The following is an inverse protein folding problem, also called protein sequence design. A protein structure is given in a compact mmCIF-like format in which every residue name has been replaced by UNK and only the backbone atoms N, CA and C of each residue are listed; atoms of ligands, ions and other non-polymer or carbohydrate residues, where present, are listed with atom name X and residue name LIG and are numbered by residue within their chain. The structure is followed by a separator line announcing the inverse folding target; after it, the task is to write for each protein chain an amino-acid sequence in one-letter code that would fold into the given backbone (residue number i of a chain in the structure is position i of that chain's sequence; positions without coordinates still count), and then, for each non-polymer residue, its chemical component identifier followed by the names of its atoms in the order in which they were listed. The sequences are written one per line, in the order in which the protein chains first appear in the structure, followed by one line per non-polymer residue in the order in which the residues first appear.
data_IF_105088159408
#
_entry.id   IF_105088159408
#
_cell.length_a   1.000
_cell.length_b   1.000
_cell.length_c   1.000
_cell.angle_alpha   90.00
_cell.angle_beta   90.00
_cell.angle_gamma   90.00
#
_symmetry.space_group_name_H-M   'P 1'
#
loop_
_entity.id
_entity.type
_entity.pdbx_description
1 polymer ?
#
# COMPACT_ATOMS: atom_id res chain seq x y z
N UNK A 1 10.49 -6.35 -10.29
CA UNK A 1 9.57 -7.29 -10.53
C UNK A 1 8.02 -7.02 -11.04
N UNK A 2 7.15 -5.64 -9.92
CA UNK A 2 6.47 -5.08 -10.99
C UNK A 2 6.50 -4.76 -11.97
N UNK A 3 7.53 -3.62 -12.68
CA UNK A 3 7.41 -2.91 -14.09
C UNK A 3 7.72 -3.64 -14.76
N UNK A 4 8.39 -5.02 -14.86
CA UNK A 4 8.51 -5.95 -16.09
C UNK A 4 6.77 -6.36 -16.27
N UNK A 5 5.87 -6.88 -15.29
CA UNK A 5 4.32 -7.28 -14.87
C UNK A 5 4.16 -6.34 -16.51
N UNK A 6 4.22 -4.87 -15.60
CA UNK A 6 3.02 -3.80 -16.89
C UNK A 6 3.73 -3.55 -17.91
N UNK A 7 5.10 -4.12 -18.27
CA UNK A 7 5.31 -3.63 -19.43
C UNK A 7 4.94 -4.73 -20.38
N UNK A 8 5.13 -6.04 -19.79
CA UNK A 8 4.84 -7.12 -20.80
C UNK A 8 2.98 -6.87 -20.85
N UNK A 9 2.15 -6.60 -19.84
CA UNK A 9 0.91 -6.72 -20.18
C UNK A 9 0.47 -5.50 -21.14
N UNK A 10 1.60 -4.03 -20.89
CA UNK A 10 1.19 -3.27 -21.73
C UNK A 10 1.77 -3.46 -23.42
N UNK A 11 2.01 -4.63 -23.96
CA UNK A 11 2.49 -4.96 -25.29
C UNK A 11 3.90 -4.44 -25.25
N UNK A 12 4.40 -4.23 -24.34
CA UNK A 12 6.17 -4.66 -24.20
C UNK A 12 6.70 -5.89 -24.68
N UNK A 13 8.63 -5.44 -25.53
CA UNK A 13 8.86 -6.72 -26.33
C UNK A 13 8.19 -7.05 -27.29
N UNK A 14 7.30 -6.33 -27.57
CA UNK A 14 6.27 -7.10 -29.39
C UNK A 14 5.33 -7.43 -29.20
N UNK A 15 5.16 -7.82 -27.62
CA UNK A 15 3.82 -8.43 -27.01
C UNK A 15 2.73 -7.85 -27.61
N UNK A 16 1.36 -8.53 -27.83
CA UNK A 16 -0.26 -7.72 -28.40
C UNK A 16 -0.14 -7.11 -26.55
N UNK A 17 -0.47 -5.46 -26.79
CA UNK A 17 -1.29 -4.98 -25.67
C UNK A 17 -2.32 -5.78 -24.74
N UNK A 18 -2.44 -6.23 -24.13
CA UNK A 18 -3.51 -6.55 -23.33
C UNK A 18 -4.61 -5.28 -22.41
N UNK A 19 -6.14 -5.48 -23.21
CA UNK A 19 -6.43 -4.23 -22.42
C UNK A 19 -6.89 -4.76 -20.85
N UNK A 20 -6.31 -3.31 -20.03
CA UNK A 20 -6.96 -3.58 -18.82
C UNK A 20 -8.10 -4.16 -18.18
N UNK A 21 -9.63 -3.97 -19.07
CA UNK A 21 -10.19 -5.08 -18.48
C UNK A 21 -10.53 -6.17 -18.76
N UNK A 22 -9.21 -7.10 -19.26
CA UNK A 22 -8.53 -8.30 -19.58
C UNK A 22 -7.56 -8.84 -18.14
N UNK A 23 -6.93 -7.82 -17.80
CA UNK A 23 -6.56 -8.13 -16.25
C UNK A 23 -7.26 -8.68 -15.37
N UNK A 24 -6.96 -9.58 -14.91
CA UNK A 24 -7.63 -10.30 -13.97
C UNK A 24 -7.05 -11.67 -13.09
N UNK A 25 -7.68 -12.14 -12.00
CA UNK A 25 -6.72 -13.06 -10.89
C UNK A 25 -5.86 -12.16 -10.12
N UNK A 26 -5.31 -13.23 -9.83
CA UNK A 26 -4.05 -13.03 -8.79
C UNK A 26 -2.79 -11.72 -9.49
N UNK A 27 -3.07 -11.67 -10.53
CA UNK A 27 -2.28 -10.50 -11.04
C UNK A 27 -2.58 -9.35 -11.42
N UNK A 28 -3.86 -9.03 -11.41
CA UNK A 28 -4.69 -8.01 -10.90
C UNK A 28 -4.29 -6.94 -9.19
N UNK A 29 -4.52 -8.33 -8.40
CA UNK A 29 -4.14 -8.60 -7.28
C UNK A 29 -2.90 -7.82 -6.80
N UNK A 30 -1.94 -8.69 -7.59
CA UNK A 30 -0.65 -7.84 -7.44
C UNK A 30 -0.08 -6.62 -7.87
N UNK A 31 -0.56 -6.56 -8.91
CA UNK A 31 -0.49 -5.05 -9.45
C UNK A 31 -1.13 -4.16 -8.76
N UNK A 32 -2.09 -4.46 -8.31
CA UNK A 32 -3.30 -2.89 -7.67
C UNK A 32 -2.38 -2.85 -6.08
N UNK A 33 -1.75 -3.67 -5.24
CA UNK A 33 -1.50 -3.64 -4.25
C UNK A 33 0.02 -3.12 -4.40
N UNK A 34 1.01 -3.74 -5.59
CA UNK A 34 2.52 -3.46 -5.59
C UNK A 34 2.15 -1.42 -6.26
N UNK A 35 1.05 -0.86 -7.11
CA UNK A 35 1.41 0.18 -7.27
C UNK A 35 0.71 1.03 -6.49
N UNK A 36 0.05 0.68 -5.66
CA UNK A 36 -0.69 1.53 -4.73
C UNK A 36 0.25 1.41 -3.59
N UNK A 37 1.06 0.61 -3.60
CA UNK A 37 1.38 0.40 -2.48
C UNK A 37 2.95 1.40 -2.46
N UNK A 38 3.54 0.85 -3.86
CA UNK A 38 4.61 1.90 -4.35
C UNK A 38 4.44 3.72 -4.41
N UNK A 39 3.21 3.84 -4.17
CA UNK A 39 2.31 5.36 -4.28
C UNK A 39 2.07 5.91 -2.73
N UNK A 40 1.74 5.01 -2.13
CA UNK A 40 1.09 5.34 -0.72
C UNK A 40 2.22 5.75 0.24
N UNK A 41 3.53 4.73 0.18
CA UNK A 41 5.05 4.98 0.66
C UNK A 41 5.44 6.22 0.69
N UNK A 42 5.68 6.66 0.01
CA UNK A 42 6.31 8.32 -0.37
C UNK A 42 5.00 9.15 -0.25
N UNK A 43 3.90 9.07 -0.16
CA UNK A 43 3.11 9.75 -0.07
C UNK A 43 2.50 9.75 2.06
N UNK A 44 2.89 8.92 2.39
CA UNK A 44 2.57 8.64 4.09
C UNK A 44 3.83 9.39 4.40
N UNK A 45 4.83 9.21 3.88
CA UNK A 45 6.25 9.34 4.58
C UNK A 45 6.16 10.86 4.29
N UNK A 46 5.69 12.00 3.46
CA UNK A 46 5.32 13.30 3.52
C UNK A 46 4.19 13.80 4.33
N UNK A 47 3.23 12.91 4.04
CA UNK A 47 2.10 13.81 5.15
C UNK A 47 2.37 13.42 6.36
N UNK A 48 2.98 12.38 7.03
CA UNK A 48 4.07 12.03 8.70
C UNK A 48 4.97 13.38 9.15
N UNK A 49 6.00 13.62 7.48
CA UNK A 49 6.60 15.17 7.85
C UNK A 49 6.07 16.32 7.76
N UNK A 50 5.17 16.72 6.43
CA UNK A 50 4.29 17.43 6.90
C UNK A 50 3.20 17.87 7.97
N UNK A 51 2.80 16.82 8.84
CA UNK A 51 2.23 16.89 10.31
C UNK A 51 3.00 17.23 11.33
N UNK A 52 4.20 17.30 11.17
CA UNK A 52 5.34 17.53 11.79
C UNK A 52 5.96 19.10 11.89
N UNK A 53 5.74 19.48 10.79
CA UNK A 53 6.11 21.07 10.10
C UNK A 53 5.78 22.17 11.01
N UNK A 54 6.08 23.00 11.23
CA UNK A 54 6.23 24.44 12.27
C UNK A 54 5.14 25.39 11.06
N UNK A 55 4.75 25.22 9.96
CA UNK A 55 4.11 25.68 9.01
C UNK A 55 2.45 25.40 9.16
N UNK A 56 2.04 26.45 10.28
CA UNK A 56 0.26 25.53 10.27
C UNK A 56 -0.28 25.31 9.16
N UNK A 57 -0.33 25.77 8.38
CA UNK A 57 -1.00 25.73 7.35
C UNK A 57 -1.24 24.02 6.71
N UNK A 58 0.27 24.02 6.53
CA UNK A 58 0.75 22.01 6.00
C UNK A 58 0.52 21.56 7.55
N UNK A 59 0.71 21.75 8.56
CA UNK A 59 0.49 20.76 9.65
C UNK A 59 -0.89 20.44 9.79
N UNK A 60 -1.97 21.28 9.75
CA UNK A 60 -3.48 21.07 9.80
C UNK A 60 -3.40 20.65 8.33
N UNK A 61 -3.55 20.60 7.46
CA UNK A 61 -3.89 20.04 6.20
C UNK A 61 -3.48 18.59 5.74
N UNK A 62 -2.35 18.36 6.32
CA UNK A 62 -1.87 16.81 6.97
C UNK A 62 -2.66 16.00 7.65
N UNK A 63 -2.87 16.68 8.74
CA UNK A 63 -3.06 16.17 10.02
C UNK A 63 -4.82 16.15 9.53
N UNK A 64 -6.13 17.08 8.83
CA UNK A 64 -6.96 16.72 8.72
C UNK A 64 -7.36 15.73 7.38
N UNK A 65 -6.03 15.25 7.04
CA UNK A 65 -6.77 14.59 5.71
C UNK A 65 -6.23 13.31 6.29
N UNK A 66 -5.13 13.37 7.12
CA UNK A 66 -5.09 11.54 8.00
C UNK A 66 -6.28 11.20 8.49
N UNK A 67 -6.52 12.25 9.54
CA UNK A 67 -7.61 11.94 10.36
C UNK A 67 -9.18 11.46 9.63
N UNK A 68 -9.39 12.21 8.47
CA UNK A 68 -10.47 12.09 7.90
C UNK A 68 -10.26 10.49 7.13
N UNK A 69 -9.30 10.36 6.59
CA UNK A 69 -9.20 8.95 5.24
C UNK A 69 -8.99 7.79 6.36
N UNK A 70 -8.61 8.10 7.54
CA UNK A 70 -8.65 7.16 8.58
C UNK A 70 -10.07 6.86 9.23
N UNK A 71 -11.19 7.32 9.39
CA UNK A 71 -12.87 7.93 9.72
C UNK A 71 -13.40 7.21 8.83
N UNK A 72 -13.54 7.21 7.20
CA UNK A 72 -13.82 6.42 6.66
C UNK A 72 -13.34 5.17 5.79
N UNK A 73 -14.78 4.10 5.89
CA UNK A 73 -14.69 3.10 5.58
C UNK A 73 -13.69 2.75 4.01
N UNK A 74 -13.30 1.91 4.26
CA UNK A 74 -12.00 1.96 2.94
C UNK A 74 -13.54 1.65 1.77
N UNK A 75 -14.36 0.54 2.03
CA UNK A 75 -15.01 0.45 0.67
C UNK A 75 -16.11 1.95 -0.09
N UNK A 76 -15.96 2.70 1.18
CA UNK A 76 -16.42 4.49 0.70
C UNK A 76 -15.95 4.83 -0.13
N UNK A 77 -14.36 4.62 0.25
CA UNK A 77 -13.50 5.90 -0.69
C UNK A 77 -13.46 5.09 -1.88
N UNK A 78 -13.59 3.84 -2.24
CA UNK A 78 -13.08 3.19 -3.24
C UNK A 78 -14.58 3.36 -4.07
N UNK A 79 -15.56 3.18 -3.46
CA UNK A 79 -16.76 3.83 -4.18
C UNK A 79 -16.72 4.88 -4.81
N UNK A 80 -15.90 5.92 -4.50
CA UNK A 80 -15.87 7.09 -4.31
C UNK A 80 -15.47 7.20 -5.54
N UNK A 81 -14.02 6.81 -5.46
CA UNK A 81 -13.26 6.69 -6.58
C UNK A 81 -13.54 6.11 -8.18
N UNK A 82 -14.38 4.76 -7.74
CA UNK A 82 -14.93 4.20 -9.05
C UNK A 82 -16.09 4.76 -9.35
N UNK A 83 -16.99 5.10 -8.47
CA UNK A 83 -18.13 5.94 -9.20
C UNK A 83 -18.74 7.07 -9.20
N UNK A 84 -17.75 7.91 -8.31
CA UNK A 84 -18.51 8.82 -8.55
C UNK A 84 -17.55 10.20 -8.83
N UNK A 85 -16.24 10.14 -8.90
CA UNK A 85 -15.05 10.20 -9.62
C UNK A 85 -15.56 10.84 -11.03
N UNK A 86 -15.91 10.11 -12.08
CA UNK A 86 -15.92 9.64 -13.29
C UNK A 86 -17.37 10.41 -13.63
N UNK A 87 -18.15 10.81 -12.75
CA UNK A 87 -19.48 11.67 -13.38
C UNK A 87 -19.16 13.70 -12.86
N UNK A 88 -17.96 13.78 -12.43
CA UNK A 88 -17.23 15.01 -12.21
C UNK A 88 -16.39 14.96 -13.27
N UNK A 89 -15.75 14.13 -13.97
CA UNK A 89 -14.96 14.46 -15.48
C UNK A 89 -15.95 14.93 -16.66
N UNK A 90 -14.89 15.38 -17.29
CA UNK A 90 -15.34 15.34 -18.94
C UNK A 90 -15.29 14.53 -19.72
N UNK A 91 -16.32 14.09 -20.75
CA UNK A 91 -16.37 13.13 -21.04
C UNK A 91 -15.58 12.34 -21.59
N UNK A 92 -14.44 13.43 -22.26
CA UNK A 92 -12.88 13.34 -22.71
C UNK A 92 -12.08 12.21 -22.35
N UNK A 93 -12.63 12.58 -20.98
CA UNK A 93 -11.26 12.04 -19.59
C UNK A 93 -11.55 10.78 -18.97
N UNK A 94 -11.59 9.53 -19.86
CA UNK A 94 -11.37 8.22 -19.82
C UNK A 94 -10.19 7.82 -18.47
N UNK A 95 -10.52 7.69 -17.29
CA UNK A 95 -9.48 7.17 -16.40
C UNK A 95 -9.87 5.93 -15.98
N UNK A 96 -8.90 5.29 -16.86
CA UNK A 96 -9.00 3.84 -16.61
C UNK A 96 -9.60 3.36 -15.11
N UNK A 97 -10.08 2.20 -14.99
CA UNK A 97 -10.78 1.77 -14.14
C UNK A 97 -9.61 1.46 -13.24
N UNK A 98 -8.82 0.79 -13.45
CA UNK A 98 -7.74 0.34 -12.75
C UNK A 98 -6.71 0.88 -12.14
N UNK A 99 -6.73 2.68 -12.53
CA UNK A 99 -6.10 3.49 -12.63
C UNK A 99 -6.47 4.27 -11.25
N UNK A 100 -7.87 4.01 -10.99
CA UNK A 100 -8.96 4.69 -9.85
C UNK A 100 -8.63 4.25 -8.89
N UNK A 101 -8.87 2.64 -9.08
CA UNK A 101 -8.44 1.76 -7.88
C UNK A 101 -6.72 1.63 -7.56
N UNK A 102 -5.98 2.06 -8.04
CA UNK A 102 -4.45 2.45 -7.27
C UNK A 102 -4.75 3.23 -6.82
N UNK A 103 -4.84 4.61 -7.24
CA UNK A 103 -5.11 5.94 -6.80
C UNK A 103 -6.12 5.63 -5.49
N UNK A 104 -7.29 5.30 -5.61
CA UNK A 104 -8.48 5.39 -4.09
C UNK A 104 -7.39 4.48 -2.93
N UNK A 105 -7.04 3.34 -3.71
CA UNK A 105 -5.99 2.63 -2.63
C UNK A 105 -4.96 3.22 -1.69
N UNK A 106 -4.06 3.96 -2.66
CA UNK A 106 -2.74 4.86 -2.64
C UNK A 106 -3.12 6.22 -1.27
N UNK A 107 -4.16 6.65 -1.33
CA UNK A 107 -4.66 7.84 -1.09
C UNK A 107 -4.91 7.35 0.64
N UNK A 108 -6.06 6.54 0.65
CA UNK A 108 -6.30 5.49 1.68
C UNK A 108 -5.04 5.02 2.54
N UNK A 109 -4.32 4.14 2.01
CA UNK A 109 -2.80 3.64 2.10
C UNK A 109 -2.31 4.47 3.39
N UNK A 110 -1.90 5.69 2.60
CA UNK A 110 -0.82 6.64 2.79
C UNK A 110 -0.80 6.83 3.92
N UNK A 111 -2.29 7.26 4.29
CA UNK A 111 -3.15 8.17 5.64
C UNK A 111 -2.53 6.83 6.98
N UNK A 112 -2.67 5.72 6.95
CA UNK A 112 -2.30 4.64 7.70
C UNK A 112 -0.51 4.97 7.84
N UNK A 113 0.07 4.45 6.73
CA UNK A 113 1.95 4.76 6.77
C UNK A 113 1.85 5.34 7.01
N UNK A 114 1.28 6.99 6.94
CA UNK A 114 1.61 8.17 7.89
C UNK A 114 1.48 8.17 9.67
N UNK A 115 0.94 8.07 10.15
CA UNK A 115 0.44 7.31 10.82
C UNK A 115 1.59 6.81 12.03
N UNK A 116 1.85 5.23 11.13
CA UNK A 116 3.08 4.25 11.19
C UNK A 116 4.01 4.96 11.20
N UNK A 117 4.77 5.69 9.94
CA UNK A 117 5.67 6.43 10.05
C UNK A 117 6.21 7.58 11.56
N UNK A 118 4.53 8.00 11.73
CA UNK A 118 5.19 9.43 13.20
C UNK A 118 5.30 8.39 14.19
N UNK A 119 4.77 7.08 14.05
CA UNK A 119 5.27 6.52 15.61
C UNK A 119 6.31 6.30 15.61
N UNK A 120 6.69 5.73 14.61
CA UNK A 120 8.28 5.43 13.83
C UNK A 120 9.46 7.02 14.67
N UNK A 121 9.06 8.26 13.87
CA UNK A 121 9.43 9.05 14.10
C UNK A 121 9.66 9.87 15.69
N UNK A 122 8.30 9.08 16.63
CA UNK A 122 8.34 9.81 17.99
C UNK A 122 8.98 8.26 18.97
N UNK A 123 9.38 7.24 18.26
CA UNK A 123 10.35 6.25 18.52
C UNK A 123 11.82 6.66 19.12
N UNK A 124 12.14 7.57 18.18
CA UNK A 124 13.75 8.00 18.14
C UNK A 124 14.05 9.46 19.17
N UNK A 125 15.11 8.95 19.50
CA UNK A 125 15.59 10.04 21.11
C UNK A 125 15.64 10.94 20.50
N UNK A 126 15.21 11.97 22.01
CA UNK A 126 15.60 13.11 21.21
C UNK A 126 17.66 13.86 21.40
N UNK A 127 17.94 12.51 21.54
CA UNK A 127 19.66 12.86 22.07
C UNK A 127 20.72 12.67 20.83
N UNK A 128 19.81 12.21 19.79
CA UNK A 128 19.96 11.79 18.26
C UNK A 128 19.87 13.00 18.13
N UNK A 129 18.91 13.73 17.59
CA UNK A 129 18.50 14.75 17.08
C UNK A 129 19.44 15.89 17.58
N UNK A 130 20.09 15.94 19.16
CA UNK A 130 21.09 17.25 19.54
C UNK A 130 22.25 16.56 19.51
N UNK A 131 22.65 15.64 19.28
CA UNK A 131 23.86 14.98 18.68
C UNK A 131 24.48 15.19 17.08
N UNK A 132 23.07 15.37 16.38
CA UNK A 132 23.26 15.48 14.99
C UNK A 132 23.59 16.89 14.71
N UNK A 133 22.58 18.22 15.68
CA UNK A 133 22.83 19.54 15.52
C UNK A 133 24.08 19.67 16.41
N UNK A 134 24.89 19.12 17.69
CA UNK A 134 26.45 19.51 17.68
C UNK A 134 27.48 19.25 16.32
N UNK A 135 27.14 17.89 15.71
CA UNK A 135 28.08 17.95 14.31
C UNK A 135 27.85 19.10 13.30
N UNK A 136 27.23 20.02 13.45
CA UNK A 136 26.68 20.96 12.62
C UNK A 136 25.20 20.71 11.59
N UNK A 137 24.60 19.95 11.64
CA UNK A 137 23.54 19.42 10.07
C UNK A 137 22.50 20.24 10.51
N UNK A 138 21.99 20.93 9.62
CA UNK A 138 20.96 21.62 9.62
C UNK A 138 19.68 20.83 9.77
N UNK A 139 19.02 20.94 10.24
CA UNK A 139 17.24 20.40 10.73
C UNK A 139 17.07 19.72 9.63
N UNK A 140 17.08 20.24 8.10
CA UNK A 140 16.22 18.99 7.34
C UNK A 140 17.43 17.75 7.55
N UNK A 141 18.74 17.98 7.33
CA UNK A 141 20.28 16.78 7.14
C UNK A 141 19.97 16.42 8.18
N UNK A 142 19.42 16.79 9.66
CA UNK A 142 19.02 15.60 10.61
C UNK A 142 17.93 14.89 10.51
N UNK A 143 16.79 15.63 10.01
CA UNK A 143 15.52 14.56 9.76
C UNK A 143 16.23 13.46 8.55
N UNK A 144 16.51 13.84 7.55
CA UNK A 144 17.11 13.44 6.41
C UNK A 144 17.98 11.68 6.52
N UNK A 145 18.78 12.43 7.36
CA UNK A 145 20.17 11.40 7.17
C UNK A 145 20.38 10.46 8.65
N UNK A 146 19.56 11.46 9.34
CA UNK A 146 19.84 10.45 10.73
C UNK A 146 18.20 9.80 11.43
N UNK A 147 16.72 10.67 11.72
CA UNK A 147 15.93 10.39 11.70
C UNK A 147 14.93 9.93 10.95
N UNK A 148 14.77 10.04 9.93
CA UNK A 148 13.92 9.25 8.73
C UNK A 148 14.70 7.82 8.79
N UNK A 149 15.52 7.55 8.62
CA UNK A 149 16.62 6.63 8.05
C UNK A 149 15.83 5.53 9.60
N UNK A 150 16.07 6.27 10.59
CA UNK A 150 15.82 5.36 11.91
C UNK A 150 14.06 4.80 12.09
N UNK A 151 13.56 6.27 11.66
CA UNK A 151 12.11 6.12 12.02
C UNK A 151 11.21 4.96 11.01
N UNK A 152 12.29 5.05 9.84
CA UNK A 152 11.67 3.91 9.03
C UNK A 152 11.55 2.84 9.51
N UNK A 153 13.36 2.03 10.28
CA UNK A 153 13.47 1.13 10.49
C UNK A 153 12.44 0.33 11.47
N UNK A 154 12.06 1.33 12.21
CA UNK A 154 11.41 1.19 13.64
C UNK A 154 9.58 0.91 13.24
N UNK A 155 9.61 2.28 11.92
CA UNK A 155 7.85 1.38 11.83
C UNK A 155 8.04 0.08 10.17
N UNK A 156 8.95 -0.52 9.94
CA UNK A 156 9.14 -1.10 9.01
C UNK A 156 7.85 -2.45 9.52
N UNK A 157 7.78 -2.97 10.59
CA UNK A 157 6.46 -4.18 11.00
C UNK A 157 5.41 -3.72 10.97
N UNK A 158 5.09 -2.27 11.05
CA UNK A 158 3.71 -1.66 10.70
C UNK A 158 3.26 -1.46 9.39
N UNK A 159 4.44 -1.39 8.64
CA UNK A 159 4.42 -1.06 7.04
C UNK A 159 4.30 -2.26 6.80
N UNK A 160 4.94 -3.48 7.06
CA UNK A 160 4.70 -4.53 6.68
C UNK A 160 3.36 -5.63 6.52
N UNK A 161 2.38 -4.87 7.76
CA UNK A 161 1.46 -5.63 8.18
C UNK A 161 0.43 -4.67 7.58
N UNK A 162 0.62 -3.18 6.91
CA UNK A 162 -0.09 -2.10 5.74
C UNK A 162 -0.21 -2.96 4.70
N UNK A 163 1.19 -3.40 4.27
CA UNK A 163 1.23 -4.26 2.99
C UNK A 163 0.21 -5.34 2.53
N UNK A 164 0.63 -6.43 3.74
CA UNK A 164 -0.62 -7.62 3.44
C UNK A 164 -1.81 -7.17 3.71
N UNK A 165 -2.36 -6.47 4.81
CA UNK A 165 -4.13 -5.34 4.92
C UNK A 165 -3.77 -5.02 3.34
N UNK A 166 -3.36 -4.13 2.67
CA UNK A 166 -3.43 -3.81 1.12
C UNK A 166 -3.66 -4.62 0.04
N UNK A 167 -3.02 -6.03 0.22
CA UNK A 167 -3.61 -6.63 -0.69
C UNK A 167 -4.44 -7.61 -0.35
N UNK A 168 -5.29 -8.04 1.17
CA UNK A 168 -6.19 -8.39 1.20
C UNK A 168 -7.29 -7.50 0.65
N UNK A 169 -7.32 -5.98 1.26
CA UNK A 169 -8.30 -5.46 1.07
C UNK A 169 -8.69 -4.99 -0.61
N UNK A 170 -7.93 -5.86 -1.57
CA UNK A 170 -7.79 -5.54 -2.57
C UNK A 170 -9.06 -6.53 -3.71
N UNK A 171 -9.23 -7.59 -2.11
CA UNK A 171 -10.85 -7.97 -2.78
C UNK A 171 -12.34 -7.22 -1.97
N UNK A 172 -12.10 -5.99 -2.16
CA UNK A 172 -13.55 -5.65 -1.75
C UNK A 172 -13.49 -5.08 -3.61
N UNK A 173 -12.90 -5.17 -4.33
CA UNK A 173 -12.34 -4.67 -5.86
C UNK A 173 -13.67 -5.54 -6.55
N UNK A 174 -13.83 -6.90 -6.24
CA UNK A 174 -14.98 -7.59 -6.59
C UNK A 174 -16.06 -7.22 -6.77
N UNK A 175 -16.82 -5.94 -6.01
CA UNK A 175 -17.70 -5.71 -5.48
C UNK A 175 -18.10 -4.57 -6.54
N UNK A 176 -16.70 -3.76 -7.12
CA UNK A 176 -16.66 -2.58 -7.67
C UNK A 176 -16.69 -3.22 -9.27
N UNK A 177 -16.44 -4.51 -9.37
CA UNK A 177 -16.39 -4.96 -11.06
C UNK A 177 -15.08 -5.31 -11.66
N UNK A 178 -14.18 -5.51 -10.59
CA UNK A 178 -13.08 -5.73 -11.24
C UNK A 178 -12.58 -6.74 -10.56
N UNK A 179 -12.23 -7.69 -11.63
CA UNK A 179 -12.07 -9.49 -11.73
C UNK A 179 -10.78 -9.37 -11.27
N UNK A 180 -10.38 -9.46 -9.85
CA UNK A 180 -9.53 -9.07 -8.91
C UNK A 180 -9.67 -10.90 -8.36
N UNK A 181 -8.70 -11.34 -7.66
CA UNK A 181 -8.27 -13.03 -7.43
C UNK A 181 -9.80 -13.79 -6.93
N UNK A 182 -10.68 -12.75 -5.27
CA UNK A 182 -11.75 -13.12 -5.28
C UNK A 182 -13.08 -13.48 -6.74
N UNK A 183 -12.57 -12.05 -7.42
CA UNK A 183 -13.63 -11.49 -8.34
C UNK A 183 -13.82 -12.81 -9.48
N UNK A 184 -12.64 -13.58 -9.95
CA UNK A 184 -12.30 -14.34 -10.58
C UNK A 184 -12.55 -15.87 -10.20
N UNK A 185 -12.73 -16.15 -8.31
CA UNK A 185 -13.40 -17.11 -7.87
C UNK A 185 -14.92 -16.97 -8.09
N UNK A 186 -15.30 -16.23 -8.23
CA UNK A 186 -17.06 -15.48 -7.97
C UNK A 186 -17.24 -16.01 -9.64
N UNK A 187 -16.18 -15.87 -10.24
CA UNK A 187 -16.47 -16.35 -11.82
C UNK A 187 -16.97 -17.67 -12.10
N UNK A 188 -16.02 -18.41 -11.50
CA UNK A 188 -15.95 -19.37 -11.81
C UNK A 188 -17.07 -20.30 -11.00
N UNK A 189 -17.56 -19.66 -9.57
CA UNK A 189 -19.30 -20.32 -8.85
C UNK A 189 -20.54 -19.85 -10.09
N UNK A 190 -20.00 -19.41 -10.92
CA UNK A 190 -21.04 -19.03 -12.29
C UNK A 190 -20.78 -19.46 -13.42
N UNK A 191 -19.91 -20.42 -13.38
CA UNK A 191 -19.99 -21.50 -14.13
C UNK A 191 -20.85 -23.11 -14.10
N UNK A 192 -21.19 -23.35 -14.85
CA UNK A 192 -22.26 -24.97 -14.69
C UNK A 192 -21.41 -25.99 -14.15
N UNK A 193 -20.70 -25.87 -14.96
CA UNK A 193 -19.28 -27.11 -13.84
C UNK A 193 -18.78 -26.87 -12.60
N UNK A 194 -18.76 -25.59 -12.24
CA UNK A 194 -18.87 -25.32 -10.84
C UNK A 194 -19.98 -24.93 -9.83
N UNK A 195 -21.37 -25.27 -9.93
CA UNK A 195 -22.57 -24.75 -9.47
C UNK A 195 -22.40 -25.85 -8.27
N UNK A 196 -22.68 -25.22 -7.07
CA UNK A 196 -22.62 -26.10 -6.00
C UNK A 196 -21.47 -26.44 -5.34
N UNK A 197 -20.21 -25.90 -6.09
CA UNK A 197 -18.88 -26.21 -5.23
C UNK A 197 -18.41 -24.71 -4.47
N UNK A 198 -19.19 -24.40 -4.01
CA UNK A 198 -18.26 -23.17 -3.12
C UNK A 198 -17.37 -23.14 -2.05
N UNK A 199 -17.60 -24.88 -1.45
CA UNK A 199 -16.75 -24.79 -0.23
C UNK A 199 -15.28 -24.66 -0.90
N UNK A 200 -15.00 -26.15 -2.05
CA UNK A 200 -13.91 -25.98 -2.58
C UNK A 200 -13.51 -24.81 -3.55
N UNK A 201 -13.62 -24.00 -3.98
CA UNK A 201 -13.52 -22.71 -4.55
C UNK A 201 -12.92 -21.79 -3.70
N UNK A 202 -13.91 -21.42 -2.33
CA UNK A 202 -13.29 -20.74 -1.02
C UNK A 202 -12.35 -21.23 -0.37
N UNK A 203 -11.99 -22.87 -0.34
CA UNK A 203 -10.94 -23.31 0.62
C UNK A 203 -9.87 -22.65 -0.10
N UNK A 204 -9.85 -23.32 -1.43
CA UNK A 204 -8.88 -22.80 -2.28
C UNK A 204 -8.15 -21.31 -2.49
N UNK A 205 -9.17 -20.64 -2.47
CA UNK A 205 -9.51 -18.70 -2.35
C UNK A 205 -8.47 -18.64 -1.32
N UNK A 206 -8.87 -19.50 -0.41
CA UNK A 206 -7.95 -18.82 1.15
C UNK A 206 -6.81 -19.47 1.16
N UNK A 207 -6.38 -20.34 0.81
CA UNK A 207 -5.26 -21.47 0.21
C UNK A 207 -4.24 -20.36 -0.18
N UNK A 208 -4.62 -19.32 -1.36
CA UNK A 208 -3.70 -19.04 -2.25
C UNK A 208 -3.66 -17.32 -1.94
N UNK A 209 -4.84 -16.76 -1.03
CA UNK A 209 -4.63 -15.95 -0.17
C UNK A 209 -3.84 -15.83 0.68
N UNK A 210 -3.57 -17.14 2.15
CA UNK A 210 -2.62 -17.58 2.82
C UNK A 210 -1.36 -17.65 2.53
N UNK A 211 -1.08 -18.65 0.88
CA UNK A 211 -0.14 -18.43 0.46
C UNK A 211 1.22 -17.16 -0.05
N UNK A 212 0.12 -16.36 0.04
CA UNK A 212 1.05 -15.04 -1.00
C UNK A 212 1.23 -14.35 0.36
N UNK A 213 0.36 -14.06 0.85
CA UNK A 213 0.11 -13.07 2.29
C UNK A 213 1.65 -13.92 3.00
N UNK A 214 1.73 -15.08 3.55
CA UNK A 214 2.58 -15.72 4.34
C UNK A 214 4.39 -15.52 3.32
N UNK A 215 4.09 -16.02 2.35
CA UNK A 215 5.56 -15.15 1.43
C UNK A 215 5.53 -13.62 1.14
N UNK A 216 4.40 -12.97 1.38
CA UNK A 216 4.91 -11.43 1.94
C UNK A 216 5.66 -11.10 3.02
N UNK A 217 4.83 -11.85 3.81
CA UNK A 217 5.64 -11.36 5.31
C UNK A 217 6.70 -12.23 5.98
N UNK A 218 7.35 -13.77 5.52
CA UNK A 218 8.86 -13.87 5.52
C UNK A 218 9.55 -13.25 4.88
N UNK A 219 8.99 -12.21 3.30
CA UNK A 219 10.00 -11.61 2.63
C UNK A 219 10.27 -10.25 4.02
N UNK A 220 9.52 -9.87 4.39
CA UNK A 220 9.35 -8.75 5.04
C UNK A 220 10.54 -8.65 6.07
N UNK A 221 9.89 -10.21 6.95
CA UNK A 221 10.94 -10.57 8.16
C UNK A 221 12.48 -10.31 7.68
N UNK A 222 12.95 -11.27 6.53
CA UNK A 222 13.92 -11.09 5.91
C UNK A 222 14.77 -9.73 5.98
N UNK A 223 13.77 -8.77 5.25
CA UNK A 223 14.52 -7.44 5.19
C UNK A 223 14.61 -6.93 6.43
N UNK A 224 13.78 -6.93 7.42
CA UNK A 224 13.53 -6.44 9.21
C UNK A 224 15.08 -7.16 9.21
N UNK A 225 15.12 -8.55 9.36
CA UNK A 225 16.91 -9.13 9.55
C UNK A 225 18.02 -8.03 9.22
N UNK A 226 17.80 -8.00 8.00
CA UNK A 226 19.16 -7.21 7.12
C UNK A 226 18.89 -5.98 7.57
N UNK A 227 18.10 -5.13 8.17
CA UNK A 227 18.10 -4.16 8.59
C UNK A 227 18.46 -3.83 10.15
N UNK A 228 18.19 -4.45 10.67
CA UNK A 228 18.39 -4.24 12.13
C UNK A 228 19.02 -5.36 12.87
N UNK A 229 20.92 -4.66 12.42
CA UNK A 229 21.91 -5.64 12.77
C UNK A 229 21.76 -5.81 14.58
N UNK A 230 21.38 -4.62 15.32
CA UNK A 230 21.52 -4.17 16.82
C UNK A 230 20.74 -5.18 18.13
N UNK A 231 20.16 -6.21 17.05
CA UNK A 231 18.93 -7.09 17.93
C UNK A 231 19.87 -8.60 18.71
N UNK A 232 20.87 -8.93 17.54
CA UNK A 232 21.92 -9.90 17.78
C UNK A 232 23.02 -10.08 19.20
N UNK A 233 22.98 -8.91 19.32
CA UNK A 233 24.28 -8.97 20.40
C UNK A 233 23.82 -8.97 22.02
N UNK A 234 22.34 -9.12 22.31
CA UNK A 234 21.96 -9.11 24.16
C UNK A 234 21.40 -10.33 23.80
N UNK A 235 21.27 -11.23 23.23
CA UNK A 235 20.68 -12.86 23.42
C UNK A 235 22.33 -13.40 23.86
N UNK A 236 23.81 -13.21 23.76
CA UNK A 236 24.08 -14.12 24.49
C UNK A 236 24.82 -13.64 25.64
N UNK A 237 23.86 -13.12 26.52
CA UNK A 237 24.66 -12.67 28.28
C UNK A 237 23.49 -13.50 29.36
#
# INVERSE_FOLDING_TARGET
MVPCGVVLLAGGLGLLPIPSHAWGGLTLTLLLTACSGALALPLGILLALGRQTRLAVIQRSCSVYIDVMRAVPLIAVLFFGQLLIPLFLPMHLEVNRVLRAVLAFALFAAAYIAEDVRGGLQAIPRTQREAAAVLGLSPKQIIQLVVLPQALRTALPALTNQAVGLLQNTSLMAILGLVELLGISRSLLANPDFIGRYLEVYVWLAGVYWLVCTAMALLARHLEHQLSPTRSATSKR
#
